data_IF_398399045410
#
_entry.id   IF_398399045410
#
_cell.length_a   1.000
_cell.length_b   1.000
_cell.length_c   1.000
_cell.angle_alpha   90.00
_cell.angle_beta   90.00
_cell.angle_gamma   90.00
#
_symmetry.space_group_name_H-M   'P 1'
#
loop_
_entity.id
_entity.type
_entity.pdbx_description
1 polymer ?
#
# COMPACT_ATOMS: atom_id res chain seq x y z
N UNK A 1 19.52 -15.73 -14.84
CA UNK A 1 19.73 -14.85 -13.64
C UNK A 1 19.21 -13.36 -14.09
N UNK A 2 18.01 -13.45 -13.50
CA UNK A 2 17.42 -11.85 -13.81
C UNK A 2 18.15 -11.19 -13.11
N UNK A 3 18.60 -9.88 -13.40
CA UNK A 3 19.11 -8.88 -12.66
C UNK A 3 17.76 -7.57 -12.85
N UNK A 4 17.84 -7.05 -11.84
CA UNK A 4 16.80 -5.56 -11.46
C UNK A 4 17.78 -4.53 -10.76
N UNK A 5 18.03 -3.58 -12.02
CA UNK A 5 18.99 -2.26 -11.81
C UNK A 5 17.37 -1.15 -10.54
N UNK A 6 17.55 -1.13 -9.61
CA UNK A 6 17.01 -0.12 -8.54
C UNK A 6 17.91 1.10 -8.81
N UNK A 7 17.66 2.54 -9.75
CA UNK A 7 18.39 3.56 -9.41
C UNK A 7 17.55 4.84 -8.51
N UNK A 8 18.50 3.96 -7.27
CA UNK A 8 18.75 5.04 -6.34
C UNK A 8 19.14 6.10 -6.33
N UNK A 9 19.05 7.42 -5.72
CA UNK A 9 19.26 8.62 -5.82
C UNK A 9 20.72 8.49 -5.10
N UNK A 10 22.08 7.22 -5.32
CA UNK A 10 23.43 6.88 -4.75
C UNK A 10 23.98 7.51 -6.53
N UNK A 11 24.42 8.73 -6.37
CA UNK A 11 26.10 8.62 -7.15
C UNK A 11 26.26 7.27 -7.73
N UNK A 12 25.97 5.70 -7.76
CA UNK A 12 26.52 4.90 -7.93
C UNK A 12 25.10 4.05 -7.86
N UNK A 13 24.83 3.70 -9.25
CA UNK A 13 23.58 2.49 -9.23
C UNK A 13 24.01 1.21 -8.77
N UNK A 14 23.27 0.60 -7.82
CA UNK A 14 23.65 -0.81 -7.16
C UNK A 14 22.50 -1.69 -7.65
N UNK A 15 23.39 -2.87 -8.75
CA UNK A 15 22.72 -4.03 -8.96
C UNK A 15 22.38 -4.83 -8.01
N UNK A 16 20.81 -5.65 -7.62
CA UNK A 16 20.73 -6.61 -6.53
C UNK A 16 20.49 -7.99 -7.21
N UNK A 17 20.87 -8.80 -6.72
CA UNK A 17 20.83 -9.95 -7.46
C UNK A 17 19.84 -11.07 -6.46
N UNK A 18 19.85 -12.00 -7.32
CA UNK A 18 18.88 -13.17 -6.48
C UNK A 18 17.23 -12.72 -6.01
N UNK A 19 17.22 -12.19 -6.19
CA UNK A 19 15.20 -11.28 -6.39
C UNK A 19 14.53 -12.33 -7.30
N UNK A 20 13.35 -13.23 -7.02
CA UNK A 20 13.11 -14.28 -7.58
C UNK A 20 11.14 -13.43 -7.66
N UNK A 21 11.22 -13.33 -9.46
CA UNK A 21 9.78 -12.77 -9.82
C UNK A 21 9.31 -14.02 -10.01
N UNK A 22 7.73 -13.43 -10.55
CA UNK A 22 6.73 -14.38 -11.42
C UNK A 22 6.84 -13.71 -12.95
N UNK A 23 6.78 -14.77 -14.08
CA UNK A 23 6.98 -14.68 -15.23
C UNK A 23 5.35 -14.73 -15.55
N UNK A 24 4.95 -13.37 -16.34
CA UNK A 24 3.59 -13.15 -16.61
C UNK A 24 4.02 -13.23 -18.68
N UNK A 25 3.09 -13.82 -19.35
CA UNK A 25 2.76 -13.99 -20.50
C UNK A 25 2.27 -12.60 -21.15
N UNK A 26 0.75 -12.42 -20.80
CA UNK A 26 0.26 -11.16 -21.01
C UNK A 26 0.11 -10.19 -19.67
N UNK A 27 0.95 -9.05 -19.91
CA UNK A 27 0.64 -7.71 -19.22
C UNK A 27 -0.63 -7.08 -19.51
N UNK A 28 -2.03 -7.56 -19.34
CA UNK A 28 -3.01 -7.17 -18.84
C UNK A 28 -3.16 -6.14 -17.92
N UNK A 29 -2.21 -5.84 -16.81
CA UNK A 29 -2.06 -4.26 -16.30
C UNK A 29 -1.30 -3.48 -17.07
N UNK A 30 -0.96 -3.21 -18.16
CA UNK A 30 -0.75 -2.66 -18.74
C UNK A 30 -1.06 -2.46 -20.36
N UNK A 31 -2.13 -3.28 -20.45
CA UNK A 31 -3.18 -3.26 -21.66
C UNK A 31 -3.21 -2.14 -22.52
N UNK A 32 -3.45 -1.63 -23.61
CA UNK A 32 -3.41 -0.76 -24.37
C UNK A 32 -4.96 0.33 -23.94
N UNK A 33 -5.29 -0.43 -23.20
CA UNK A 33 -7.28 0.50 -22.54
C UNK A 33 -6.94 0.35 -21.18
N UNK A 34 -5.98 0.11 -20.47
CA UNK A 34 -6.17 -0.07 -18.76
C UNK A 34 -5.21 1.25 -18.53
N UNK A 35 -5.61 2.39 -18.04
CA UNK A 35 -5.31 4.17 -17.85
C UNK A 35 -4.18 3.88 -16.72
N UNK A 36 -4.13 2.49 -15.53
CA UNK A 36 -3.34 2.83 -15.00
C UNK A 36 -2.01 2.05 -14.70
N UNK A 37 -1.73 1.71 -15.66
CA UNK A 37 -0.10 1.02 -16.00
C UNK A 37 0.59 1.28 -17.40
N UNK A 38 -0.25 2.30 -18.04
CA UNK A 38 0.79 2.72 -19.25
C UNK A 38 2.49 2.04 -19.49
N UNK A 39 2.85 1.26 -20.01
CA UNK A 39 4.12 1.10 -20.22
C UNK A 39 5.16 0.28 -19.41
N UNK A 40 4.68 -0.17 -18.28
CA UNK A 40 5.04 -1.13 -16.79
C UNK A 40 5.10 -2.50 -17.48
N UNK A 41 6.53 -3.07 -17.33
CA UNK A 41 6.39 -4.61 -17.51
C UNK A 41 5.99 -5.85 -16.32
N UNK A 42 5.59 -5.01 -15.53
CA UNK A 42 4.93 -5.86 -14.60
C UNK A 42 4.28 -4.78 -12.78
N UNK A 43 4.16 -5.74 -11.87
CA UNK A 43 3.82 -5.21 -10.53
C UNK A 43 5.14 -5.21 -9.81
N UNK A 44 5.12 -4.08 -9.12
CA UNK A 44 6.40 -4.77 -8.41
C UNK A 44 5.62 -4.84 -6.43
N UNK A 45 5.82 -5.90 -6.03
CA UNK A 45 4.85 -6.84 -4.77
C UNK A 45 5.72 -6.33 -3.34
N UNK A 46 5.11 -5.49 -2.40
CA UNK A 46 5.25 -5.07 -1.74
C UNK A 46 4.86 -5.73 -0.50
N UNK A 47 3.99 -6.61 -0.61
CA UNK A 47 3.02 -6.83 1.12
C UNK A 47 4.44 -7.70 1.41
N UNK A 48 3.24 -8.03 3.18
CA UNK A 48 4.36 -8.49 4.41
C UNK A 48 4.34 -10.41 4.19
N UNK A 49 5.54 -10.76 2.69
CA UNK A 49 5.11 -11.85 2.41
C UNK A 49 6.46 -12.65 2.35
N UNK A 50 6.60 -13.80 1.55
CA UNK A 50 8.70 -13.95 1.80
C UNK A 50 8.31 -14.04 0.27
N UNK A 51 7.82 -13.74 -0.71
CA UNK A 51 8.62 -13.34 -2.28
C UNK A 51 8.00 -11.99 -2.25
N UNK A 52 7.72 -11.30 -1.11
CA UNK A 52 7.86 -9.48 -1.48
C UNK A 52 9.19 -9.33 -1.79
N UNK A 53 9.27 -7.71 -2.55
CA UNK A 53 10.82 -7.28 -2.55
C UNK A 53 11.54 -6.98 -0.87
N UNK A 54 10.44 -6.48 -0.17
CA UNK A 54 11.03 -6.35 0.97
C UNK A 54 11.80 -7.50 1.72
N UNK A 55 10.89 -8.38 1.94
CA UNK A 55 11.30 -9.99 2.52
C UNK A 55 12.85 -10.18 1.39
N UNK A 56 12.97 -10.14 -0.02
CA UNK A 56 13.91 -10.32 -0.61
C UNK A 56 14.98 -9.60 -0.51
N UNK A 57 15.03 -8.39 -0.16
CA UNK A 57 15.87 -7.80 -0.13
C UNK A 57 16.45 -7.57 1.95
N UNK A 58 15.59 -8.39 2.48
CA UNK A 58 15.91 -8.59 3.81
C UNK A 58 15.97 -7.59 4.75
N UNK A 59 14.96 -6.19 4.25
CA UNK A 59 14.46 -5.26 5.13
C UNK A 59 13.67 -5.39 5.95
N UNK A 60 13.93 -4.61 6.72
CA UNK A 60 12.10 -4.32 8.05
C UNK A 60 11.37 -3.67 7.60
N UNK A 61 11.52 -2.69 6.46
CA UNK A 61 10.88 -1.33 6.50
C UNK A 61 11.12 -0.87 4.92
N UNK A 62 9.83 -0.18 4.67
CA UNK A 62 9.81 0.73 3.27
C UNK A 62 9.21 2.17 3.75
N UNK A 63 9.36 3.19 2.90
CA UNK A 63 8.92 4.33 2.84
C UNK A 63 8.24 4.95 1.55
N UNK A 64 7.29 5.39 1.08
CA UNK A 64 6.93 5.68 -0.13
C UNK A 64 5.79 7.23 0.30
N UNK A 65 6.28 8.25 -0.70
CA UNK A 65 5.87 9.59 -0.64
C UNK A 65 5.05 9.49 -2.02
N UNK A 66 3.48 9.36 -1.83
CA UNK A 66 3.01 9.46 -3.49
C UNK A 66 2.70 10.75 -3.40
N UNK A 67 3.35 11.42 -5.15
CA UNK A 67 2.64 12.46 -5.46
C UNK A 67 1.39 12.67 -5.83
N UNK A 68 0.64 13.83 -6.39
CA UNK A 68 -0.67 14.14 -7.08
C UNK A 68 -0.36 14.18 -8.04
N UNK A 69 0.89 14.67 -8.71
CA UNK A 69 0.94 14.71 -9.71
C UNK A 69 2.39 13.71 -10.75
N UNK A 70 2.78 14.04 -11.89
CA UNK A 70 4.19 13.31 -12.44
C UNK A 70 5.43 13.42 -11.82
N UNK A 71 5.64 13.95 -10.76
CA UNK A 71 6.61 14.55 -9.94
C UNK A 71 7.04 12.88 -9.79
N UNK A 72 8.77 12.30 -9.81
CA UNK A 72 9.04 11.84 -9.22
C UNK A 72 9.75 11.27 -7.81
N UNK A 73 9.16 10.35 -7.16
CA UNK A 73 9.23 10.40 -5.63
C UNK A 73 10.57 9.20 -5.17
N UNK A 74 11.24 9.27 -3.90
CA UNK A 74 12.12 8.17 -4.17
C UNK A 74 10.86 6.72 -3.31
N UNK A 75 10.87 5.88 -3.48
CA UNK A 75 11.04 4.64 -2.92
C UNK A 75 12.50 4.24 -1.70
N UNK A 76 12.19 4.36 -0.74
CA UNK A 76 13.17 4.11 0.38
C UNK A 76 12.80 2.84 0.96
N UNK A 77 13.93 1.78 1.40
CA UNK A 77 14.11 0.99 1.88
C UNK A 77 15.00 0.79 3.28
N UNK A 78 14.72 -0.20 4.32
CA UNK A 78 15.61 -0.13 5.37
C UNK A 78 16.06 1.41 6.40
N UNK A 79 17.58 1.49 6.74
CA UNK A 79 17.92 2.76 7.99
C UNK A 79 17.30 4.33 6.80
N UNK A 80 16.43 4.08 5.52
CA UNK A 80 16.39 5.23 4.67
C UNK A 80 15.06 5.51 5.04
N UNK A 81 14.55 4.97 5.63
CA UNK A 81 12.79 5.00 6.52
C UNK A 81 12.61 5.43 7.11
N UNK A 82 13.35 6.10 8.32
CA UNK A 82 13.32 7.03 9.27
C UNK A 82 12.29 8.14 9.32
N UNK A 83 11.11 7.53 9.96
CA UNK A 83 10.25 8.62 9.78
C UNK A 83 10.41 10.27 10.66
N UNK A 84 9.76 11.17 9.94
CA UNK A 84 9.85 12.08 10.82
C UNK A 84 9.48 12.68 12.18
N UNK A 85 10.61 13.08 13.05
CA UNK A 85 9.55 13.10 14.25
C UNK A 85 8.36 13.40 14.24
N UNK A 86 8.20 14.13 13.59
CA UNK A 86 6.06 14.82 13.98
C UNK A 86 5.27 14.06 13.38
N UNK A 87 5.99 11.95 12.88
CA UNK A 87 5.11 11.27 12.29
C UNK A 87 4.24 10.43 13.67
N UNK A 88 3.01 10.14 13.38
CA UNK A 88 2.18 9.31 14.17
C UNK A 88 2.78 7.59 13.81
N UNK A 89 2.18 7.02 14.48
CA UNK A 89 2.35 5.35 14.36
C UNK A 89 1.44 5.00 14.66
N UNK A 90 0.60 3.75 13.97
CA UNK A 90 0.31 2.79 14.56
C UNK A 90 0.64 1.06 14.28
N UNK A 91 0.43 0.23 15.22
CA UNK A 91 0.89 -0.81 15.20
C UNK A 91 -0.36 -1.86 13.85
N UNK A 92 0.64 -2.62 12.89
CA UNK A 92 -0.16 -3.52 11.74
C UNK A 92 -1.23 -4.46 12.99
N UNK A 93 -2.06 -4.58 12.48
CA UNK A 93 -2.95 -5.84 12.96
C UNK A 93 -2.70 -7.17 12.30
N UNK A 94 -2.66 -8.38 13.41
CA UNK A 94 -2.16 -9.44 13.24
C UNK A 94 -3.14 -10.08 12.15
N UNK A 95 -2.93 -10.71 11.49
CA UNK A 95 -3.61 -11.09 10.07
C UNK A 95 -3.11 -12.39 9.41
N UNK A 96 -3.97 -14.00 9.14
CA UNK A 96 -3.24 -14.69 8.20
C UNK A 96 -2.82 -14.09 6.90
N UNK A 97 -3.61 -12.41 6.28
CA UNK A 97 -3.28 -12.58 5.10
C UNK A 97 -1.29 -11.78 5.50
N UNK A 98 -0.98 -11.49 4.34
CA UNK A 98 0.33 -10.81 4.06
C UNK A 98 0.19 -9.10 3.75
N UNK A 99 -1.09 -8.59 3.38
CA UNK A 99 -1.75 -7.21 3.61
C UNK A 99 -1.39 -6.67 4.71
N UNK A 100 -0.89 -5.35 4.77
CA UNK A 100 -0.97 -4.00 5.70
C UNK A 100 -2.20 -3.91 6.49
N UNK A 101 -2.36 -4.74 7.38
CA UNK A 101 -3.98 -4.61 8.34
C UNK A 101 -3.85 -3.64 9.49
N UNK A 102 -4.26 -2.34 9.56
CA UNK A 102 -4.46 -1.05 10.33
C UNK A 102 -5.94 -1.40 11.19
N UNK A 103 -5.81 -0.97 12.88
CA UNK A 103 -7.32 -0.94 13.26
C UNK A 103 -7.64 0.56 13.83
N UNK A 104 -8.77 0.82 12.46
CA UNK A 104 -9.47 1.84 11.91
C UNK A 104 -10.13 1.88 13.57
N UNK A 105 -10.38 3.25 14.43
CA UNK A 105 -11.04 2.69 15.20
C UNK A 105 -12.23 4.39 14.91
N UNK A 106 -12.18 4.82 14.50
CA UNK A 106 -13.56 5.42 13.41
C UNK A 106 -12.96 6.29 12.20
N UNK A 107 -14.09 7.20 12.37
CA UNK A 107 -13.97 8.36 11.01
C UNK A 107 -14.85 9.55 11.45
N UNK A 108 -13.96 10.32 10.93
CA UNK A 108 -14.69 11.91 11.17
C UNK A 108 -14.55 12.89 10.06
N UNK A 109 -15.78 13.76 10.03
CA UNK A 109 -16.09 14.90 8.99
C UNK A 109 -16.10 16.05 9.79
N UNK A 110 -15.22 16.93 9.47
CA UNK A 110 -15.15 18.34 10.33
C UNK A 110 -15.05 18.05 11.82
N UNK A 111 -14.64 17.13 12.18
CA UNK A 111 -14.94 17.11 13.76
C UNK A 111 -15.92 16.31 14.37
N UNK A 112 -16.94 16.03 13.49
CA UNK A 112 -18.02 15.26 13.54
C UNK A 112 -17.73 13.66 13.48
N UNK A 113 -17.96 12.95 14.91
CA UNK A 113 -17.31 11.34 14.55
C UNK A 113 -18.38 10.75 14.14
N UNK A 114 -18.75 10.04 13.16
CA UNK A 114 -19.44 9.15 12.62
C UNK A 114 -19.77 7.75 13.97
N UNK A 115 -20.78 7.94 13.80
CA UNK A 115 -21.79 6.75 15.14
C UNK A 115 -21.43 5.26 14.07
N UNK A 116 -20.40 4.98 13.70
CA UNK A 116 -20.06 3.66 13.16
C UNK A 116 -19.19 2.56 14.34
N UNK A 117 -20.04 1.52 14.14
CA UNK A 117 -19.83 0.87 15.78
C UNK A 117 -18.19 0.39 14.88
N UNK A 118 -17.45 0.30 16.03
CA UNK A 118 -16.27 -0.03 16.03
C UNK A 118 -15.87 -1.80 15.60
N UNK A 119 -16.81 -2.56 15.53
CA UNK A 119 -17.23 -3.94 15.60
C UNK A 119 -17.23 -4.20 14.11
N UNK A 120 -18.17 -3.05 13.18
CA UNK A 120 -18.01 -3.01 11.93
C UNK A 120 -16.50 -2.39 11.25
N UNK A 121 -15.39 -1.91 11.85
CA UNK A 121 -14.83 -1.59 11.28
C UNK A 121 -13.41 -3.11 11.43
N UNK A 122 -13.60 -3.54 12.74
CA UNK A 122 -12.56 -4.46 13.08
C UNK A 122 -12.07 -5.71 12.22
N UNK A 123 -11.06 -5.96 11.96
CA UNK A 123 -10.79 -7.31 11.05
C UNK A 123 -11.23 -8.49 12.26
N UNK A 124 -12.13 -9.21 11.12
CA UNK A 124 -12.84 -10.52 11.98
C UNK A 124 -11.54 -11.35 12.21
N UNK A 125 -11.39 -12.94 12.67
CA UNK A 125 -10.73 -13.94 12.73
C UNK A 125 -10.81 -15.04 11.45
N UNK A 126 -11.61 -14.77 11.22
CA UNK A 126 -12.07 -15.30 9.20
C UNK A 126 -11.12 -14.20 8.22
N UNK A 127 -10.24 -13.58 8.94
CA UNK A 127 -9.76 -12.48 7.74
C UNK A 127 -10.41 -11.23 6.86
N UNK A 128 -12.14 -11.41 7.33
CA UNK A 128 -12.90 -10.70 7.12
C UNK A 128 -12.98 -8.97 7.36
N UNK A 129 -13.47 -8.24 6.62
CA UNK A 129 -13.40 -6.48 7.13
C UNK A 129 -12.29 -6.30 7.39
N UNK A 130 -12.32 -4.93 8.91
CA UNK A 130 -10.33 -4.22 8.58
C UNK A 130 -10.41 -3.05 7.60
N UNK A 131 -8.64 -2.86 8.16
CA UNK A 131 -8.63 -1.64 7.20
C UNK A 131 -7.37 -1.93 6.69
N UNK A 132 -7.02 -2.06 5.01
CA UNK A 132 -5.63 -2.23 4.38
C UNK A 132 -5.35 -0.70 3.95
N UNK A 133 -4.12 -0.85 3.39
CA UNK A 133 -2.95 0.01 3.15
C UNK A 133 -3.26 -0.92 1.88
N UNK A 134 -3.70 0.10 1.02
CA UNK A 134 -3.83 -0.27 -1.01
C UNK A 134 -2.99 0.75 -1.55
N UNK A 135 -1.97 0.87 -2.69
CA UNK A 135 -1.36 1.33 -3.43
C UNK A 135 -1.80 0.97 -4.57
N UNK A 136 -2.09 -0.17 -4.87
CA UNK A 136 -2.39 -0.80 -6.19
C UNK A 136 -3.44 -0.07 -7.05
N UNK A 137 -4.37 -0.84 -7.54
CA UNK A 137 -5.06 -0.96 -8.94
C UNK A 137 -6.54 0.16 -8.18
N UNK A 138 -6.55 0.79 -7.45
CA UNK A 138 -7.26 1.47 -6.97
C UNK A 138 -6.83 2.92 -6.44
N UNK A 139 -7.34 4.19 -7.14
CA UNK A 139 -7.31 5.33 -6.77
C UNK A 139 -7.74 6.32 -5.49
N UNK A 140 -8.75 5.16 -5.28
CA UNK A 140 -10.12 5.99 -4.10
C UNK A 140 -10.04 5.33 -2.76
N UNK A 141 -10.09 5.91 -1.58
CA UNK A 141 -10.29 5.31 -0.43
C UNK A 141 -11.74 4.53 -0.75
N UNK A 142 -11.78 2.89 -0.67
CA UNK A 142 -13.11 2.13 -0.50
C UNK A 142 -13.68 2.26 0.58
N UNK A 143 -15.01 2.22 1.24
CA UNK A 143 -15.45 1.76 2.17
C UNK A 143 -16.60 0.94 1.61
N UNK A 144 -17.08 -0.18 3.12
CA UNK A 144 -18.04 -0.74 2.54
C UNK A 144 -19.36 0.01 2.90
N UNK A 145 -20.61 -0.16 1.66
CA UNK A 145 -21.54 0.43 1.91
C UNK A 145 -22.74 0.56 2.72
N UNK A 146 -22.65 0.43 3.93
CA UNK A 146 -22.95 1.35 4.87
C UNK A 146 -22.34 2.28 5.43
N UNK A 147 -20.83 2.09 6.11
CA UNK A 147 -19.63 3.13 6.23
C UNK A 147 -20.09 3.93 5.52
N UNK A 148 -19.95 3.77 3.90
CA UNK A 148 -19.81 5.05 2.57
C UNK A 148 -21.44 5.76 3.29
N UNK A 149 -22.64 5.07 3.13
CA UNK A 149 -23.76 6.12 3.40
C UNK A 149 -23.91 6.66 4.49
N UNK A 150 -23.18 6.09 5.80
CA UNK A 150 -23.42 7.00 7.08
C UNK A 150 -22.15 8.35 6.77
N UNK A 151 -20.94 8.21 5.79
CA UNK A 151 -20.15 9.42 5.93
C UNK A 151 -21.05 10.19 4.47
N UNK A 152 -21.71 9.90 3.42
CA UNK A 152 -22.35 10.35 2.98
C UNK A 152 -23.17 11.48 3.51
N UNK A 153 -23.97 10.92 4.70
CA UNK A 153 -25.20 11.79 5.29
C UNK A 153 -24.62 12.81 6.09
N UNK A 154 -23.21 12.78 6.29
CA UNK A 154 -22.55 13.82 6.85
C UNK A 154 -21.80 15.08 5.81
N UNK A 155 -21.11 14.61 5.05
CA UNK A 155 -20.38 15.40 3.76
C UNK A 155 -21.37 16.03 3.54
N UNK A 156 -22.43 15.47 2.64
CA UNK A 156 -23.26 16.92 2.18
C UNK A 156 -24.38 17.53 2.90
N UNK A 157 -24.32 17.15 3.82
CA UNK A 157 -25.18 18.23 5.00
C UNK A 157 -24.41 19.76 5.08
#
# INVERSE_FOLDING_TARGET
MESFTFTFDAADPMAVTGITCGCNTVNKVGAENSPSFCNSAGILGMVRGPLSLVSQLGEEGFSYCFASDDTTTPLLFGSLTSPSPQAASTSFVNSPSSLYYLSLQGISISAILLLIPTTTLALKLNGTDGLVINSGTITFTQLTNPTYAMLMQVFVS
#
